data_IF_974011269979
#
_entry.id   IF_974011269979
#
_cell.length_a   1.000
_cell.length_b   1.000
_cell.length_c   1.000
_cell.angle_alpha   90.00
_cell.angle_beta   90.00
_cell.angle_gamma   90.00
#
_symmetry.space_group_name_H-M   'P 1'
#
loop_
_entity.id
_entity.type
_entity.pdbx_description
1 polymer ?
#
# COMPACT_ATOMS: atom_id res chain seq x y z
N UNK A 1 31.88 -19.92 15.31
CA UNK A 1 31.44 -18.64 15.18
C UNK A 1 31.94 -18.19 13.78
N UNK A 2 31.26 -17.67 12.64
CA UNK A 2 31.15 -17.11 11.69
C UNK A 2 29.87 -16.98 10.45
N UNK A 3 29.23 -15.77 10.58
CA UNK A 3 28.48 -15.84 10.24
C UNK A 3 28.30 -15.48 8.57
N UNK A 4 28.54 -16.02 7.46
CA UNK A 4 28.70 -14.82 6.15
C UNK A 4 26.89 -15.46 5.59
N UNK A 5 27.01 -14.06 5.11
CA UNK A 5 25.84 -13.35 3.97
C UNK A 5 24.63 -13.07 4.67
N UNK A 6 24.58 -11.44 5.43
CA UNK A 6 23.96 -10.79 4.99
C UNK A 6 23.40 -10.64 3.62
N UNK A 7 23.32 -11.07 2.36
CA UNK A 7 23.34 -10.80 1.13
C UNK A 7 21.74 -9.72 1.14
N UNK A 8 22.08 -8.62 0.57
CA UNK A 8 20.84 -7.54 1.04
C UNK A 8 19.56 -8.03 -0.47
N UNK A 9 18.59 -8.88 0.17
CA UNK A 9 17.88 -8.81 -0.59
C UNK A 9 16.71 -7.62 -1.03
N UNK A 10 17.79 -6.86 -1.67
CA UNK A 10 16.99 -6.00 -2.19
C UNK A 10 15.93 -6.57 -3.68
N UNK A 11 15.14 -7.40 -3.10
CA UNK A 11 14.11 -8.03 -4.18
C UNK A 11 14.00 -6.62 -5.17
N UNK A 12 14.71 -6.56 -6.29
CA UNK A 12 14.08 -5.41 -7.45
C UNK A 12 12.58 -6.05 -7.47
N UNK A 13 11.73 -5.51 -6.62
CA UNK A 13 10.40 -5.93 -7.07
C UNK A 13 10.14 -4.83 -7.81
N UNK A 14 10.50 -5.20 -9.50
CA UNK A 14 9.82 -4.64 -10.42
C UNK A 14 8.66 -4.97 -10.68
N UNK A 15 7.88 -4.18 -9.84
CA UNK A 15 6.15 -4.26 -10.00
C UNK A 15 5.83 -4.30 -11.56
N UNK A 16 4.86 -5.21 -11.97
CA UNK A 16 4.71 -4.61 -13.42
C UNK A 16 3.95 -3.61 -14.03
N UNK A 17 4.52 -2.68 -14.69
CA UNK A 17 4.07 -1.79 -14.80
C UNK A 17 2.56 -1.50 -15.06
N UNK A 18 1.68 -2.70 -16.10
CA UNK A 18 0.91 -2.89 -16.66
C UNK A 18 0.22 -4.14 -15.41
N UNK A 19 0.22 -4.24 -14.53
CA UNK A 19 -0.65 -4.57 -13.45
C UNK A 19 -2.47 -4.17 -13.36
N UNK A 20 -3.62 -4.64 -14.26
CA UNK A 20 -4.83 -4.22 -14.51
C UNK A 20 -5.61 -4.38 -12.60
N UNK A 21 -4.91 -5.70 -12.19
CA UNK A 21 -5.91 -5.84 -11.00
C UNK A 21 -5.24 -4.83 -9.45
N UNK A 22 -3.63 -4.26 -9.65
CA UNK A 22 -3.26 -3.46 -9.00
C UNK A 22 -4.08 -1.76 -9.00
N UNK A 23 -4.07 -1.40 -10.60
CA UNK A 23 -4.57 -0.63 -10.99
C UNK A 23 -6.02 -0.85 -10.49
N UNK A 24 -7.21 -1.57 -10.85
CA UNK A 24 -8.57 -1.47 -10.22
C UNK A 24 -8.73 -1.35 -8.18
N UNK A 25 -7.03 -2.16 -7.81
CA UNK A 25 -7.06 -2.03 -6.11
C UNK A 25 -7.30 -0.88 -5.53
N UNK A 26 -5.98 -0.36 -5.98
CA UNK A 26 -5.76 1.28 -6.14
C UNK A 26 -7.20 2.35 -6.29
N UNK A 27 -7.98 2.07 -7.25
CA UNK A 27 -8.75 2.42 -7.83
C UNK A 27 -10.26 2.65 -6.84
N UNK A 28 -9.80 1.34 -6.12
CA UNK A 28 -11.27 1.01 -5.10
C UNK A 28 -10.99 1.79 -3.91
N UNK A 29 -9.38 1.53 -3.36
CA UNK A 29 -9.24 2.68 -2.10
C UNK A 29 -9.26 3.91 -2.52
N UNK A 30 -8.85 4.87 -3.43
CA UNK A 30 -9.09 6.27 -3.67
C UNK A 30 -10.29 6.12 -3.56
N UNK A 31 -11.43 5.48 -4.09
CA UNK A 31 -13.00 5.91 -4.58
C UNK A 31 -13.80 5.82 -2.66
N UNK A 32 -13.00 4.73 -1.93
CA UNK A 32 -13.42 4.39 -0.45
C UNK A 32 -13.23 5.41 0.39
N UNK A 33 -11.79 6.07 0.09
CA UNK A 33 -10.95 6.95 1.05
C UNK A 33 -11.48 8.48 0.97
N UNK A 34 -11.95 8.68 -0.43
CA UNK A 34 -12.89 9.99 -0.72
C UNK A 34 -14.65 9.87 -0.49
N UNK A 35 -14.89 8.55 -0.20
CA UNK A 35 -16.46 8.74 0.07
C UNK A 35 -16.69 8.67 1.79
N UNK A 36 -15.71 8.21 2.53
CA UNK A 36 -15.85 7.83 3.77
C UNK A 36 -14.83 9.51 4.67
N UNK A 37 -14.03 9.73 3.99
CA UNK A 37 -12.97 10.58 4.81
C UNK A 37 -12.71 12.07 4.16
N UNK A 38 -13.19 12.19 2.58
CA UNK A 38 -12.39 13.07 2.00
C UNK A 38 -11.42 13.24 1.15
N UNK A 39 -10.47 12.36 2.09
CA UNK A 39 -9.60 12.29 1.28
C UNK A 39 -8.45 11.11 0.37
N UNK A 40 -7.33 11.42 -0.06
CA UNK A 40 -6.84 10.26 -0.93
C UNK A 40 -5.78 9.54 -0.37
N UNK A 41 -5.31 9.02 -1.32
CA UNK A 41 -4.11 8.16 -0.70
C UNK A 41 -2.84 9.31 -1.23
N UNK A 42 -2.85 10.12 -1.56
CA UNK A 42 -1.45 11.00 -1.54
C UNK A 42 -1.76 11.75 -0.53
N UNK A 43 -2.74 12.32 0.63
CA UNK A 43 -2.94 13.05 1.37
C UNK A 43 -2.67 12.08 2.82
N UNK A 44 -2.68 10.98 2.76
CA UNK A 44 -1.83 10.28 3.51
C UNK A 44 -0.29 9.83 3.08
N UNK A 45 0.29 10.42 2.26
CA UNK A 45 1.64 10.39 2.19
C UNK A 45 2.26 9.08 1.14
N UNK A 46 1.01 8.28 0.82
CA UNK A 46 1.41 7.20 -0.08
C UNK A 46 1.68 7.12 -1.44
N UNK A 47 2.63 6.48 -1.94
CA UNK A 47 2.83 6.84 -3.64
C UNK A 47 2.89 5.20 -3.74
N UNK A 48 2.60 5.41 -5.11
CA UNK A 48 2.28 4.43 -5.95
C UNK A 48 3.17 3.17 -5.74
N UNK A 49 4.67 3.20 -5.52
CA UNK A 49 5.42 1.92 -4.83
C UNK A 49 4.99 1.75 -3.34
N UNK A 50 4.27 2.58 -2.45
CA UNK A 50 4.11 2.22 -1.21
C UNK A 50 2.83 1.32 -1.27
N UNK A 51 2.02 1.84 -2.54
CA UNK A 51 0.69 1.32 -2.37
C UNK A 51 1.12 -0.27 -3.19
N UNK A 52 2.32 -0.50 -4.11
CA UNK A 52 2.14 -1.57 -4.47
C UNK A 52 2.66 -2.47 -3.57
N UNK A 53 3.87 -2.42 -2.48
CA UNK A 53 3.93 -3.00 -1.40
C UNK A 53 3.35 -3.95 -0.43
N UNK A 54 1.67 -3.02 -0.33
CA UNK A 54 0.73 -3.52 0.32
C UNK A 54 0.24 -4.41 -0.60
N UNK A 55 -0.03 -4.33 -2.01
CA UNK A 55 -0.80 -4.68 -2.86
C UNK A 55 -0.10 -6.10 -2.97
N UNK A 56 0.91 -6.09 -3.33
CA UNK A 56 2.17 -6.93 -3.71
C UNK A 56 2.35 -8.43 -2.31
N UNK A 57 2.02 -7.37 -1.49
CA UNK A 57 2.22 -8.37 -0.11
C UNK A 57 0.67 -9.31 0.54
N UNK A 58 -0.28 -9.20 -0.86
CA UNK A 58 -1.38 -9.96 -0.65
C UNK A 58 -2.73 -9.07 0.41
N UNK A 59 -2.26 -7.57 0.61
CA UNK A 59 -2.96 -6.95 1.59
C UNK A 59 -4.46 -6.75 1.14
N UNK A 60 -5.56 -7.12 1.20
CA UNK A 60 -7.03 -6.29 0.89
C UNK A 60 -7.72 -5.26 0.70
N UNK A 61 -8.37 -4.73 -0.11
CA UNK A 61 -8.53 -3.26 -0.16
C UNK A 61 -9.10 -3.08 1.30
N UNK A 62 -10.03 -3.87 2.32
CA UNK A 62 -10.56 -3.91 3.84
C UNK A 62 -9.50 -3.32 4.53
N UNK A 63 -8.17 -4.04 4.54
CA UNK A 63 -7.54 -4.32 5.52
C UNK A 63 -6.75 -2.78 5.36
N UNK A 64 -6.33 -3.08 4.43
CA UNK A 64 -5.78 -1.37 4.01
C UNK A 64 -6.60 -0.10 4.28
N UNK A 65 -7.89 -0.19 4.09
CA UNK A 65 -9.05 0.92 4.44
C UNK A 65 -8.83 0.85 5.67
N UNK A 66 -8.83 0.49 6.67
CA UNK A 66 -8.46 -0.24 8.15
C UNK A 66 -7.66 0.37 8.54
N UNK A 67 -6.47 0.14 7.91
CA UNK A 67 -4.91 1.16 8.04
C UNK A 67 -5.23 1.91 7.97
N UNK A 68 -5.24 2.82 6.58
CA UNK A 68 -5.54 3.71 6.50
C UNK A 68 -6.62 5.19 7.38
N UNK A 69 -8.22 4.37 7.69
CA UNK A 69 -8.68 5.35 8.99
C UNK A 69 -7.58 5.26 10.24
N UNK A 70 -7.07 4.20 10.63
CA UNK A 70 -6.49 4.72 11.60
C UNK A 70 -5.21 5.77 11.97
N UNK A 71 -4.93 6.03 10.50
CA UNK A 71 -4.02 7.35 9.90
C UNK A 71 -4.68 8.73 10.29
N UNK A 72 -6.00 8.39 9.81
CA UNK A 72 -6.70 9.61 9.54
C UNK A 72 -7.45 10.45 10.99
N UNK A 73 -7.81 9.25 11.61
CA UNK A 73 -8.67 9.13 12.86
C UNK A 73 -7.23 8.78 14.32
N UNK A 74 -6.37 9.23 14.57
CA UNK A 74 -5.54 9.02 15.84
C UNK A 74 -6.52 8.93 16.96
N UNK A 75 -6.67 7.66 17.31
CA UNK A 75 -7.65 7.29 19.00
C UNK A 75 -6.90 8.74 20.17
N UNK A 76 -7.82 9.56 20.71
CA UNK A 76 -7.52 10.25 21.32
C UNK A 76 -7.52 9.63 22.55
#
# INVERSE_FOLDING_TARGET
MVFPGRDGAKENMTYPLEDTGFTHWIGDIETQLRLSHGVSTKDLGMNRLSLGRFYYAGITTFAFLEHAARLITPRL
#
